data_IF_671047996020
#
_entry.id   IF_671047996020
#
_cell.length_a   1.000
_cell.length_b   1.000
_cell.length_c   1.000
_cell.angle_alpha   90.00
_cell.angle_beta   90.00
_cell.angle_gamma   90.00
#
_symmetry.space_group_name_H-M   'P 1'
#
loop_
_entity.id
_entity.type
_entity.pdbx_description
1 polymer ?
#
# COMPACT_ATOMS: atom_id res chain seq x y z
N UNK A 1 -9.36 -10.74 9.37
CA UNK A 1 -9.85 -9.75 8.28
C UNK A 1 -8.23 -8.89 8.23
N UNK A 2 -7.72 -8.89 7.18
CA UNK A 2 -5.99 -8.98 7.25
C UNK A 2 -6.12 -7.37 7.18
N UNK A 3 -5.07 -6.48 7.27
CA UNK A 3 -5.36 -5.08 7.26
C UNK A 3 -4.35 -4.79 6.18
N UNK A 4 -4.51 -3.95 5.49
CA UNK A 4 -3.36 -3.16 4.38
C UNK A 4 -3.16 -1.60 4.63
N UNK A 5 -1.68 -1.79 4.79
CA UNK A 5 -1.25 -0.32 4.58
C UNK A 5 -0.77 -0.15 3.41
N UNK A 6 -0.84 1.10 3.03
CA UNK A 6 0.02 2.07 1.73
C UNK A 6 0.06 3.13 2.36
N UNK A 7 1.80 3.67 2.29
CA UNK A 7 2.55 4.80 2.62
C UNK A 7 2.53 5.29 1.47
N UNK A 8 2.03 6.72 1.33
CA UNK A 8 2.15 7.29 0.18
C UNK A 8 2.81 8.71 0.23
N UNK A 9 2.93 9.19 -1.08
CA UNK A 9 2.89 10.45 -0.74
C UNK A 9 2.15 11.65 -1.54
N UNK A 10 2.09 12.92 -1.10
CA UNK A 10 1.57 14.22 -2.11
C UNK A 10 1.80 14.09 -3.47
N UNK A 11 1.39 13.82 -4.38
CA UNK A 11 1.84 14.36 -5.62
C UNK A 11 2.39 12.78 -6.51
N UNK A 12 2.07 12.03 -5.43
CA UNK A 12 2.71 10.94 -6.06
C UNK A 12 2.13 10.11 -6.62
N UNK A 13 2.29 9.67 -8.51
CA UNK A 13 1.08 9.15 -9.23
C UNK A 13 1.19 7.81 -9.31
N UNK A 14 2.39 7.51 -9.03
CA UNK A 14 2.76 5.72 -8.74
C UNK A 14 1.47 5.42 -7.58
N UNK A 15 1.55 5.85 -6.70
CA UNK A 15 1.03 5.80 -5.12
C UNK A 15 -0.82 6.11 -5.65
N UNK A 16 -1.24 6.69 -6.22
CA UNK A 16 -2.63 7.02 -7.16
C UNK A 16 -2.92 5.41 -7.66
N UNK A 17 -2.07 5.08 -8.61
CA UNK A 17 -2.29 4.22 -9.32
C UNK A 17 -2.49 2.95 -8.21
N UNK A 18 -1.54 2.46 -7.86
CA UNK A 18 -1.45 1.15 -7.01
C UNK A 18 -2.55 1.49 -5.82
N UNK A 19 -3.13 2.74 -4.77
CA UNK A 19 -4.18 2.71 -4.01
C UNK A 19 -5.73 2.59 -4.94
N UNK A 20 -5.60 2.80 -6.17
CA UNK A 20 -7.19 2.64 -7.11
C UNK A 20 -7.29 1.07 -7.39
N UNK A 21 -5.75 0.34 -7.76
CA UNK A 21 -5.79 -0.78 -7.78
C UNK A 21 -6.42 -1.80 -6.82
N UNK A 22 -5.62 -1.83 -5.08
CA UNK A 22 -6.03 -1.95 -4.28
C UNK A 22 -7.56 -1.42 -3.93
N UNK A 23 -8.08 -0.81 -3.69
CA UNK A 23 -9.42 -0.34 -4.17
C UNK A 23 -10.48 -1.21 -4.38
N UNK A 24 -9.70 -1.13 -5.98
CA UNK A 24 -10.64 -1.91 -6.54
C UNK A 24 -10.15 -3.75 -6.37
N UNK A 25 -9.51 -4.33 -5.93
CA UNK A 25 -9.71 -5.63 -4.93
C UNK A 25 -10.51 -5.45 -3.95
N UNK A 26 -10.52 -4.44 -3.10
CA UNK A 26 -11.43 -4.14 -1.73
C UNK A 26 -13.12 -4.69 -2.17
N UNK A 27 -13.19 -4.36 -3.55
CA UNK A 27 -14.72 -4.36 -3.51
C UNK A 27 -15.27 -5.74 -3.79
N UNK A 28 -14.06 -6.90 -3.93
CA UNK A 28 -14.36 -8.46 -3.99
C UNK A 28 -13.20 -8.98 -3.10
N UNK A 29 -12.37 -8.82 -2.50
CA UNK A 29 -11.88 -9.25 -1.37
C UNK A 29 -11.91 -8.30 -0.11
N UNK A 30 -12.40 -8.72 1.28
CA UNK A 30 -12.75 -8.21 2.07
C UNK A 30 -11.52 -7.98 2.62
N UNK A 31 -10.77 -6.97 2.89
CA UNK A 31 -9.46 -6.54 3.97
C UNK A 31 -9.88 -5.15 4.27
N UNK A 32 -9.68 -4.44 5.88
CA UNK A 32 -9.09 -3.39 6.35
C UNK A 32 -7.90 -2.23 5.06
N UNK A 33 -8.40 -1.59 5.01
CA UNK A 33 -7.50 -0.70 3.85
C UNK A 33 -6.74 1.24 4.79
N UNK A 34 -5.51 1.27 5.11
CA UNK A 34 -5.16 2.54 5.61
C UNK A 34 -4.12 3.06 4.74
N UNK A 35 -4.11 4.39 4.69
CA UNK A 35 -3.54 5.36 3.84
C UNK A 35 -2.90 6.15 4.56
N UNK A 36 -1.52 5.94 4.47
CA UNK A 36 -0.82 7.14 5.16
C UNK A 36 0.00 8.24 4.27
N UNK A 37 -0.17 9.41 4.76
CA UNK A 37 0.80 10.08 3.52
C UNK A 37 2.52 9.90 4.66
N UNK A 38 3.70 10.09 4.04
CA UNK A 38 4.91 10.23 4.81
C UNK A 38 5.12 11.71 5.03
N UNK A 39 4.37 12.30 4.20
CA UNK A 39 5.02 13.98 4.46
C UNK A 39 5.14 14.73 5.22
N UNK A 40 4.10 14.39 6.39
CA UNK A 40 4.07 14.76 7.85
C UNK A 40 4.95 13.72 8.80
N UNK A 41 5.72 12.56 8.20
CA UNK A 41 6.54 12.03 9.08
C UNK A 41 7.82 11.76 9.24
N UNK A 42 8.92 12.39 9.44
CA UNK A 42 10.18 12.44 8.92
C UNK A 42 10.77 10.82 9.31
N UNK A 43 9.85 10.25 10.19
CA UNK A 43 10.99 8.46 10.24
C UNK A 43 10.59 8.00 9.20
N UNK A 44 9.52 8.24 8.61
CA UNK A 44 8.65 7.22 7.82
C UNK A 44 9.32 8.29 6.43
N UNK A 45 9.66 9.13 6.62
CA UNK A 45 10.31 9.91 4.97
C UNK A 45 11.64 9.44 5.04
N UNK A 46 12.63 8.96 5.78
CA UNK A 46 13.79 8.36 5.91
C UNK A 46 13.61 7.02 5.64
N UNK A 47 12.34 6.40 5.99
CA UNK A 47 12.75 5.00 5.96
C UNK A 47 12.41 4.47 4.41
N UNK A 48 11.36 5.37 3.71
CA UNK A 48 10.51 4.98 2.45
C UNK A 48 10.39 5.76 1.19
N UNK A 49 11.28 7.11 1.75
CA UNK A 49 11.76 8.09 0.73
C UNK A 49 11.39 8.19 -0.53
N UNK A 50 12.00 7.43 -1.15
CA UNK A 50 11.66 7.12 -2.76
C UNK A 50 11.04 5.87 -3.20
N UNK A 51 10.83 5.35 -2.11
CA UNK A 51 9.94 3.94 -2.04
C UNK A 51 8.48 3.96 -2.33
N UNK A 52 8.05 4.73 -2.01
CA UNK A 52 6.57 4.88 -2.42
C UNK A 52 6.17 4.85 -3.51
N UNK A 53 5.12 3.76 -3.46
CA UNK A 53 4.37 3.61 -2.64
C UNK A 53 4.69 2.38 -1.91
N UNK A 54 4.77 2.05 -0.71
CA UNK A 54 4.86 0.91 -0.16
C UNK A 54 3.98 -0.09 0.66
N UNK A 55 3.63 -1.14 0.23
CA UNK A 55 2.34 -1.86 0.67
C UNK A 55 2.90 -2.74 1.50
N UNK A 56 1.90 -3.11 2.54
CA UNK A 56 2.44 -3.68 4.03
C UNK A 56 0.77 -4.42 4.33
N UNK A 57 0.65 -5.58 4.24
CA UNK A 57 -0.31 -6.47 4.77
C UNK A 57 0.23 -7.24 6.28
N UNK A 58 -0.78 -6.77 6.86
CA UNK A 58 -0.50 -7.36 8.46
C UNK A 58 0.68 -6.35 9.27
N UNK A 59 1.12 -5.62 8.89
CA UNK A 59 2.53 -4.97 9.22
C UNK A 59 3.73 -5.56 8.47
N UNK A 60 3.69 -6.30 7.57
CA UNK A 60 4.57 -6.74 6.64
C UNK A 60 5.24 -6.24 5.55
N UNK A 61 6.08 -5.90 4.97
CA UNK A 61 6.17 -5.27 3.91
C UNK A 61 5.95 -5.97 2.65
N UNK A 62 5.01 -5.94 1.59
CA UNK A 62 4.49 -6.78 0.57
C UNK A 62 5.13 -6.44 -0.53
N UNK A 63 5.28 -4.99 -1.03
CA UNK A 63 5.65 -4.17 -2.24
C UNK A 63 6.27 -3.17 -2.03
N UNK A 64 7.04 -2.88 -3.35
CA UNK A 64 7.74 -1.05 -3.18
C UNK A 64 7.52 -0.81 -4.67
N UNK A 65 6.76 0.35 -4.74
CA UNK A 65 6.68 1.33 -6.00
C UNK A 65 5.66 1.20 -6.69
N UNK A 66 5.21 -0.36 -6.83
CA UNK A 66 4.11 -0.56 -7.67
C UNK A 66 3.37 -1.90 -6.99
N UNK A 67 1.96 -2.81 -7.21
CA UNK A 67 1.12 -3.66 -6.83
C UNK A 67 1.05 -4.41 -8.24
N UNK A 68 1.67 -5.78 -7.91
CA UNK A 68 1.13 -7.08 -8.82
C UNK A 68 -0.09 -7.17 -7.88
N UNK A 69 -1.16 -7.18 -8.58
CA UNK A 69 -2.49 -7.54 -7.93
C UNK A 69 -2.46 -8.91 -8.32
N UNK A 70 -2.00 -9.98 -8.65
CA UNK A 70 -2.30 -11.33 -8.69
C UNK A 70 -1.60 -11.90 -7.47
N UNK A 71 -0.87 -11.42 -7.10
CA UNK A 71 0.16 -11.84 -5.92
C UNK A 71 -0.62 -11.11 -4.56
N UNK A 72 -0.83 -10.06 -4.53
CA UNK A 72 -1.32 -9.33 -3.62
C UNK A 72 -2.87 -9.93 -3.79
N UNK A 73 -3.59 -10.37 -4.08
CA UNK A 73 -5.08 -11.30 -3.83
C UNK A 73 -4.49 -12.74 -3.32
N UNK A 74 -3.52 -13.46 -3.64
CA UNK A 74 -2.78 -14.64 -2.82
C UNK A 74 -2.40 -14.37 -1.52
N UNK A 75 -1.36 -12.81 -1.37
CA UNK A 75 -0.88 -12.77 0.02
C UNK A 75 -2.47 -12.15 1.15
N UNK A 76 -3.39 -11.99 0.45
CA UNK A 76 -4.83 -11.80 1.06
C UNK A 76 -5.43 -12.88 1.81
N UNK A 77 -5.62 -13.67 0.88
CA UNK A 77 -6.34 -14.94 0.96
C UNK A 77 -5.47 -16.25 1.99
N UNK A 78 -4.45 -15.91 1.59
CA UNK A 78 -3.27 -16.49 2.49
C UNK A 78 -3.69 -16.97 4.02
#
# INVERSE_FOLDING_TARGET
MKKVTVYSRTGCHLCEIAIDKIKSVNSEVDFELEIRLIDDDKTLQEKYNDEVPVILIDDQVHDYWRIDVERFIKAIKS
#
